data_IF_441723949428
#
_entry.id   IF_441723949428
#
_cell.length_a   1.000
_cell.length_b   1.000
_cell.length_c   1.000
_cell.angle_alpha   90.00
_cell.angle_beta   90.00
_cell.angle_gamma   90.00
#
_symmetry.space_group_name_H-M   'P 1'
#
loop_
_entity.id
_entity.type
_entity.pdbx_description
1 polymer ?
#
# COMPACT_ATOMS: atom_id res chain seq x y z
N UNK A 1 -19.06 0.94 -6.95
CA UNK A 1 -17.38 0.83 -6.56
C UNK A 1 -16.90 0.72 -7.72
N UNK A 2 -15.78 1.87 -8.52
CA UNK A 2 -15.15 1.83 -9.71
C UNK A 2 -14.07 0.41 -8.78
N UNK A 3 -13.62 -0.34 -9.68
CA UNK A 3 -12.58 -1.48 -9.56
C UNK A 3 -11.23 -0.77 -10.13
N UNK A 4 -10.44 -0.34 -8.83
CA UNK A 4 -9.10 0.40 -8.68
C UNK A 4 -8.34 -0.95 -10.15
N UNK A 5 -7.82 -0.11 -11.22
CA UNK A 5 -7.20 -1.11 -11.78
C UNK A 5 -5.79 -1.07 -11.10
N UNK A 6 -5.49 -1.95 -11.04
CA UNK A 6 -4.30 -2.73 -10.53
C UNK A 6 -3.31 -2.20 -11.41
N UNK A 7 -2.13 -1.49 -11.10
CA UNK A 7 -0.73 -1.15 -12.07
C UNK A 7 0.16 -2.69 -12.35
N UNK A 8 0.31 -2.82 -13.67
CA UNK A 8 0.94 -3.48 -14.02
C UNK A 8 2.67 -3.20 -13.72
N UNK A 9 3.49 -4.48 -13.56
CA UNK A 9 4.80 -4.23 -13.09
C UNK A 9 5.46 -3.17 -13.68
N UNK A 10 5.74 -2.72 -15.21
CA UNK A 10 5.55 -2.00 -15.95
C UNK A 10 5.50 -0.61 -16.15
N UNK A 11 4.16 -0.26 -15.41
CA UNK A 11 3.48 0.64 -15.00
C UNK A 11 4.14 1.43 -13.54
N UNK A 12 3.74 0.66 -12.85
CA UNK A 12 4.61 0.98 -11.30
C UNK A 12 6.19 1.19 -10.98
N UNK A 13 7.02 0.44 -12.11
CA UNK A 13 8.28 0.93 -12.61
C UNK A 13 8.40 2.29 -12.98
N UNK A 14 7.58 2.49 -13.77
CA UNK A 14 7.36 3.84 -14.86
C UNK A 14 6.68 5.03 -13.80
N UNK A 15 5.88 4.93 -12.73
CA UNK A 15 4.96 5.81 -11.93
C UNK A 15 6.05 6.78 -11.39
N UNK A 16 5.30 8.09 -11.67
CA UNK A 16 6.08 9.06 -10.74
C UNK A 16 6.59 8.52 -9.53
N UNK A 17 5.38 8.85 -8.71
CA UNK A 17 5.24 8.81 -7.04
C UNK A 17 5.57 7.17 -6.49
N UNK A 18 6.01 6.30 -7.35
CA UNK A 18 7.06 5.27 -7.06
C UNK A 18 8.23 5.25 -7.13
N UNK A 19 8.63 5.68 -8.15
CA UNK A 19 9.85 6.28 -8.58
C UNK A 19 10.81 7.46 -7.38
N UNK A 20 9.54 8.68 -7.15
CA UNK A 20 9.83 9.26 -5.99
C UNK A 20 10.05 8.14 -4.73
N UNK A 21 9.46 7.41 -4.46
CA UNK A 21 9.93 6.77 -2.94
C UNK A 21 10.28 5.89 -3.34
N UNK A 22 11.20 5.42 -4.37
CA UNK A 22 12.78 4.46 -4.30
C UNK A 22 13.60 5.24 -4.46
N UNK A 23 13.99 6.15 -4.72
CA UNK A 23 14.69 6.96 -4.72
C UNK A 23 14.94 7.82 -3.12
N UNK A 24 13.82 7.90 -2.33
CA UNK A 24 14.01 8.72 -1.04
C UNK A 24 14.19 7.33 -0.03
N UNK A 25 14.10 6.01 -0.44
CA UNK A 25 14.61 4.87 0.17
C UNK A 25 15.92 4.30 -0.48
N UNK A 26 16.39 4.95 -1.71
CA UNK A 26 17.63 4.47 -2.07
C UNK A 26 17.79 2.87 -3.32
N UNK A 27 16.57 2.65 -3.30
CA UNK A 27 16.19 1.60 -4.28
C UNK A 27 16.19 1.90 -5.40
N UNK A 28 17.45 0.80 -6.08
CA UNK A 28 17.12 0.89 -7.73
C UNK A 28 16.04 0.29 -8.45
N UNK A 29 15.80 1.20 -9.47
CA UNK A 29 14.72 0.69 -10.13
C UNK A 29 15.07 -0.67 -10.67
N UNK A 30 15.96 -1.15 -11.09
CA UNK A 30 16.38 -2.51 -12.01
C UNK A 30 15.95 -3.25 -10.94
N UNK A 31 16.57 -3.50 -9.93
CA UNK A 31 16.67 -4.37 -8.83
C UNK A 31 15.00 -4.89 -8.29
N UNK A 32 14.63 -3.48 -8.30
CA UNK A 32 12.83 -3.96 -7.71
C UNK A 32 12.21 -4.43 -8.97
N UNK A 33 12.71 -4.13 -10.06
CA UNK A 33 11.69 -4.94 -11.32
C UNK A 33 12.11 -6.71 -11.16
N UNK A 34 13.18 -6.83 -10.75
CA UNK A 34 13.57 -8.32 -10.60
C UNK A 34 12.84 -8.95 -9.48
N UNK A 35 13.07 -8.02 -8.80
CA UNK A 35 12.53 -8.72 -7.34
C UNK A 35 10.72 -8.73 -7.56
N UNK A 36 10.08 -8.04 -8.53
CA UNK A 36 8.24 -8.34 -8.31
C UNK A 36 8.39 -9.25 -9.49
N UNK A 37 9.07 -9.75 -10.40
CA UNK A 37 9.26 -10.04 -11.40
C UNK A 37 9.56 -11.94 -11.00
N UNK A 38 10.64 -11.84 -10.30
CA UNK A 38 10.86 -13.22 -9.49
C UNK A 38 9.45 -13.88 -8.23
N UNK A 39 9.20 -12.73 -8.01
CA UNK A 39 7.75 -13.31 -6.82
C UNK A 39 6.39 -12.83 -7.85
N UNK A 40 6.32 -12.83 -9.34
CA UNK A 40 5.21 -12.95 -10.06
C UNK A 40 5.64 -14.65 -10.59
N UNK A 41 6.83 -14.83 -10.93
CA UNK A 41 6.99 -16.22 -11.39
C UNK A 41 6.59 -17.44 -10.28
N UNK A 42 7.19 -16.73 -9.22
CA UNK A 42 6.47 -17.82 -7.96
C UNK A 42 5.23 -18.02 -7.35
N UNK A 43 4.68 -16.88 -7.84
CA UNK A 43 2.93 -16.79 -8.05
C UNK A 43 2.19 -17.07 -8.87
N UNK A 44 2.37 -17.98 -10.05
CA UNK A 44 2.37 -18.25 -11.23
C UNK A 44 2.20 -19.44 -11.10
N UNK A 45 0.37 -20.00 -10.78
CA UNK A 45 -0.34 -21.18 -10.64
C UNK A 45 -0.30 -21.83 -11.53
N UNK A 46 0.23 -23.20 -11.30
CA UNK A 46 -0.27 -24.25 -11.97
C UNK A 46 -2.01 -24.21 -11.03
N UNK A 47 -2.38 -23.48 -11.50
CA UNK A 47 -4.49 -23.84 -11.26
C UNK A 47 -5.08 -23.14 -10.42
N UNK A 48 -4.67 -22.61 -8.97
CA UNK A 48 -5.42 -22.10 -8.12
C UNK A 48 -5.36 -20.24 -8.05
N UNK A 49 -6.19 -19.69 -8.17
CA UNK A 49 -6.14 -18.36 -7.44
C UNK A 49 -6.17 -18.44 -6.20
N UNK A 50 -5.46 -17.07 -5.48
CA UNK A 50 -4.89 -17.09 -4.10
C UNK A 50 -6.23 -16.65 -3.49
N UNK A 51 -7.32 -17.55 -2.77
CA UNK A 51 -8.06 -17.20 -1.82
C UNK A 51 -7.96 -16.11 -0.85
N UNK A 52 -7.41 -15.33 -1.19
CA UNK A 52 -7.09 -14.49 -0.24
C UNK A 52 -7.86 -12.59 0.23
N UNK A 53 -9.05 -13.16 -0.72
CA UNK A 53 -10.18 -12.00 -1.25
C UNK A 53 -11.42 -12.51 -1.20
N UNK A 54 -11.65 -13.63 -0.61
CA UNK A 54 -13.16 -14.60 -0.27
C UNK A 54 -12.83 -15.05 1.43
N UNK A 55 -13.10 -13.81 2.13
CA UNK A 55 -14.56 -14.12 3.03
C UNK A 55 -15.00 -12.68 3.98
N UNK A 56 -16.05 -12.51 3.29
CA UNK A 56 -17.26 -11.73 3.33
C UNK A 56 -17.41 -11.05 4.72
N UNK A 57 -18.23 -9.65 4.99
CA UNK A 57 -18.39 -9.10 5.95
C UNK A 57 -19.07 -9.87 7.04
N UNK A 58 -18.75 -10.17 8.26
CA UNK A 58 -19.75 -10.65 9.30
C UNK A 58 -19.49 -9.13 10.37
N UNK A 59 -20.47 -8.28 10.45
CA UNK A 59 -20.80 -7.18 11.47
C UNK A 59 -20.26 -7.06 12.86
N UNK A 60 -19.87 -6.00 13.08
CA UNK A 60 -19.74 -4.79 13.75
C UNK A 60 -19.59 -3.70 13.76
N UNK A 61 -19.93 -2.82 13.70
CA UNK A 61 -19.89 -1.31 13.77
C UNK A 61 -19.20 -1.26 15.60
N UNK A 62 -18.10 -0.31 15.27
CA UNK A 62 -17.50 -0.48 16.73
C UNK A 62 -17.47 1.23 16.15
N UNK A 63 -17.65 2.58 16.51
CA UNK A 63 -17.56 3.83 16.60
C UNK A 63 -16.17 4.19 16.68
N UNK A 64 -14.89 4.31 15.82
CA UNK A 64 -14.26 5.37 16.16
C UNK A 64 -14.66 6.61 16.87
N UNK A 65 -13.72 6.29 18.22
CA UNK A 65 -13.62 7.70 19.20
C UNK A 65 -12.69 8.36 18.90
N UNK A 66 -12.79 9.69 18.22
CA UNK A 66 -11.46 10.31 17.53
C UNK A 66 -11.57 11.31 18.82
N UNK A 67 -10.66 10.72 19.75
CA UNK A 67 -9.35 11.64 21.04
C UNK A 67 -8.17 12.77 20.20
N UNK A 68 -9.04 13.63 19.73
CA UNK A 68 -7.64 14.62 19.71
C UNK A 68 -7.60 15.06 20.99
N UNK A 69 -5.99 14.98 22.06
CA UNK A 69 -6.15 15.73 22.80
C UNK A 69 -5.61 17.07 22.19
N UNK A 70 -6.16 18.12 22.33
CA UNK A 70 -5.87 19.67 22.08
C UNK A 70 -4.20 20.04 22.77
N UNK A 71 -3.57 20.44 21.84
CA UNK A 71 -2.10 21.27 22.49
C UNK A 71 -2.37 22.06 23.05
N UNK A 72 -0.95 22.11 24.02
CA UNK A 72 -1.74 22.90 25.39
C UNK A 72 -0.95 24.59 25.02
N UNK A 73 -2.10 25.11 25.51
CA UNK A 73 -2.48 26.62 25.41
C UNK A 73 -0.80 27.41 26.21
N UNK A 74 -0.28 27.66 25.64
CA UNK A 74 1.37 28.17 26.22
C UNK A 74 0.68 29.84 26.95
N UNK A 75 0.53 29.71 28.00
CA UNK A 75 0.06 31.16 28.71
C UNK A 75 1.64 31.72 29.11
N UNK A 76 2.05 32.84 28.37
CA UNK A 76 2.83 33.48 28.64
C UNK A 76 2.87 35.07 29.74
N UNK A 77 3.25 34.50 30.62
CA UNK A 77 2.66 35.82 31.61
C UNK A 77 4.02 36.37 32.28
N UNK A 78 4.21 37.52 31.53
CA UNK A 78 5.07 38.51 31.90
C UNK A 78 5.04 38.91 33.21
#
# INVERSE_FOLDING_TARGET
MQKRKDLTIDEAIRDPMIRLAMKADGIDPKAFERMLRSRAADKAPDGVPPSFLEDSGSGRSRRLRHFAKPFGEASVSW
#
